data_IF_996570793132
#
_entry.id   IF_996570793132
#
_cell.length_a   1.000
_cell.length_b   1.000
_cell.length_c   1.000
_cell.angle_alpha   90.00
_cell.angle_beta   90.00
_cell.angle_gamma   90.00
#
_symmetry.space_group_name_H-M   'P 1'
#
loop_
_entity.id
_entity.type
_entity.pdbx_description
1 polymer ?
#
# COMPACT_ATOMS: atom_id res chain seq x y z
N UNK A 1 -25.28 14.31 55.11
CA UNK A 1 -25.02 13.29 54.05
C UNK A 1 -24.28 14.65 53.18
N UNK A 2 -22.97 13.95 52.69
CA UNK A 2 -22.74 14.68 52.07
C UNK A 2 -22.17 13.65 50.60
N UNK A 3 -22.67 14.20 49.15
CA UNK A 3 -22.11 13.13 48.76
C UNK A 3 -20.74 13.44 47.81
N UNK A 4 -19.97 12.46 48.21
CA UNK A 4 -18.53 12.06 47.22
C UNK A 4 -18.86 12.37 45.68
N UNK A 5 -18.84 13.50 44.66
CA UNK A 5 -18.75 13.43 43.99
C UNK A 5 -17.12 12.62 43.35
N UNK A 6 -17.38 11.32 43.13
CA UNK A 6 -15.97 10.48 42.31
C UNK A 6 -15.67 11.05 40.95
N UNK A 7 -14.69 12.31 40.85
CA UNK A 7 -14.40 12.81 39.90
C UNK A 7 -14.45 11.73 38.97
N UNK A 8 -14.60 11.36 37.66
CA UNK A 8 -14.61 10.47 36.33
C UNK A 8 -13.64 11.44 35.30
N UNK A 9 -12.61 11.91 35.90
CA UNK A 9 -11.31 12.12 34.85
C UNK A 9 -10.92 10.96 34.50
N UNK A 10 -10.84 10.75 32.78
CA UNK A 10 -10.61 9.53 32.03
C UNK A 10 -11.44 8.99 30.53
N UNK A 11 -11.69 9.88 29.76
CA UNK A 11 -11.74 9.73 28.52
C UNK A 11 -10.55 9.61 27.74
N UNK A 12 -10.02 8.32 28.06
CA UNK A 12 -9.13 8.14 27.14
C UNK A 12 -9.49 8.22 26.41
N UNK A 13 -9.60 8.52 24.79
CA UNK A 13 -9.97 8.58 23.63
C UNK A 13 -9.51 7.10 22.97
N UNK A 14 -10.42 6.60 22.64
CA UNK A 14 -9.74 4.88 22.41
C UNK A 14 -9.28 5.31 20.81
N UNK A 15 -8.19 4.44 20.48
CA UNK A 15 -7.49 4.77 19.24
C UNK A 15 -8.36 4.53 18.02
N UNK A 16 -8.16 5.72 17.62
CA UNK A 16 -9.38 5.51 16.39
C UNK A 16 -8.52 4.34 15.24
N UNK A 17 -9.58 3.42 14.39
CA UNK A 17 -8.83 2.40 13.74
C UNK A 17 -9.41 3.30 12.46
N UNK A 18 -8.41 2.94 11.45
CA UNK A 18 -8.52 3.44 10.00
C UNK A 18 -8.26 2.12 9.19
N UNK A 19 -8.98 2.35 8.17
CA UNK A 19 -8.61 1.43 7.08
C UNK A 19 -7.63 1.82 6.51
N UNK A 20 -6.37 1.27 6.13
CA UNK A 20 -5.58 1.35 5.27
C UNK A 20 -5.47 0.39 4.45
N UNK A 21 -4.57 1.08 3.49
CA UNK A 21 -4.44 -0.10 1.83
C UNK A 21 -2.90 0.17 1.40
N UNK A 22 -2.10 -0.97 1.89
CA UNK A 22 -0.82 -0.92 1.77
C UNK A 22 -0.51 -1.10 0.49
N UNK A 23 0.24 -0.46 -0.28
CA UNK A 23 0.83 -1.36 -1.38
C UNK A 23 2.65 -1.49 -1.64
N UNK A 24 2.56 -2.65 -1.90
CA UNK A 24 3.81 -3.00 -2.41
C UNK A 24 4.29 -3.05 -3.62
N UNK A 25 5.45 -2.41 -3.81
CA UNK A 25 5.61 -2.73 -5.12
C UNK A 25 7.27 -3.05 -5.42
N UNK A 26 7.67 -4.13 -6.40
CA UNK A 26 9.56 -4.17 -6.20
C UNK A 26 9.47 -5.01 -7.82
N UNK A 27 11.01 -4.96 -8.25
CA UNK A 27 11.12 -5.75 -9.57
C UNK A 27 11.54 -6.74 -9.32
N UNK A 28 11.80 -7.65 -8.03
CA UNK A 28 12.01 -8.82 -7.66
C UNK A 28 10.95 -9.43 -6.77
N UNK A 29 10.61 -9.94 -7.53
CA UNK A 29 9.20 -11.64 -6.84
C UNK A 29 9.89 -12.06 -5.81
N UNK A 30 10.96 -12.83 -5.19
CA UNK A 30 11.13 -13.14 -4.04
C UNK A 30 11.15 -12.71 -2.97
N UNK A 31 12.03 -11.07 -3.16
CA UNK A 31 11.80 -10.18 -1.89
C UNK A 31 10.67 -9.62 -1.88
N UNK A 32 9.63 -9.81 -2.40
CA UNK A 32 8.25 -9.08 -2.67
C UNK A 32 7.16 -10.13 -1.57
N UNK A 33 7.26 -11.30 -2.29
CA UNK A 33 6.77 -12.21 -1.64
C UNK A 33 6.96 -12.65 -0.19
N UNK A 34 8.40 -12.54 0.27
CA UNK A 34 8.89 -12.79 1.58
C UNK A 34 8.48 -11.43 2.43
N UNK A 35 8.45 -10.07 1.85
CA UNK A 35 7.92 -9.07 2.47
C UNK A 35 6.61 -9.21 2.76
N UNK A 36 5.88 -9.54 2.13
CA UNK A 36 4.55 -9.76 2.04
C UNK A 36 4.12 -10.67 2.88
N UNK A 37 4.55 -11.77 2.73
CA UNK A 37 4.57 -12.56 4.08
C UNK A 37 4.53 -12.61 5.33
N UNK A 38 5.90 -12.11 5.75
CA UNK A 38 6.22 -11.72 6.97
C UNK A 38 5.64 -10.46 7.46
N UNK A 39 4.99 -9.41 6.70
CA UNK A 39 3.95 -8.46 7.02
C UNK A 39 2.71 -8.88 7.39
N UNK A 40 2.13 -9.80 6.82
CA UNK A 40 0.75 -10.66 7.23
C UNK A 40 0.79 -11.31 8.39
N UNK A 41 2.24 -12.22 8.53
CA UNK A 41 2.64 -12.59 9.92
C UNK A 41 2.65 -11.82 11.11
N UNK A 42 3.13 -10.68 11.06
CA UNK A 42 3.72 -9.61 12.34
C UNK A 42 2.10 -9.31 12.62
N UNK A 43 0.93 -8.36 11.18
CA UNK A 43 -0.09 -8.24 11.56
C UNK A 43 -1.08 -8.92 12.37
N UNK A 44 -1.24 -10.46 12.12
CA UNK A 44 -1.93 -11.14 12.38
C UNK A 44 -1.44 -11.43 14.18
N UNK A 45 0.42 -11.96 14.57
CA UNK A 45 0.71 -11.77 15.72
C UNK A 45 0.35 -10.39 16.58
N UNK A 46 0.14 -9.11 16.13
CA UNK A 46 -0.66 -8.05 16.95
C UNK A 46 -1.87 -8.36 16.70
N UNK A 47 -2.73 -9.42 16.25
CA UNK A 47 -4.30 -9.35 15.94
C UNK A 47 -5.25 -8.65 15.54
N UNK A 48 -4.45 -7.97 14.52
CA UNK A 48 -5.07 -7.45 13.81
C UNK A 48 -6.01 -8.05 12.59
N UNK A 49 -7.16 -7.37 11.74
CA UNK A 49 -7.51 -7.72 10.65
C UNK A 49 -7.30 -7.73 9.94
N UNK A 50 -6.61 -8.34 8.87
CA UNK A 50 -6.02 -8.57 7.72
C UNK A 50 -6.64 -9.15 6.28
N UNK A 51 -7.15 -8.57 5.48
CA UNK A 51 -7.17 -8.84 4.24
C UNK A 51 -5.95 -9.11 3.41
N UNK A 52 -6.08 -10.48 2.86
CA UNK A 52 -4.75 -11.00 2.54
C UNK A 52 -4.24 -10.57 0.91
N UNK A 53 -3.45 -11.03 0.57
CA UNK A 53 -2.51 -9.96 -0.05
C UNK A 53 -3.22 -10.47 -1.36
N UNK A 54 -3.74 -9.47 -2.18
CA UNK A 54 -4.07 -8.89 -3.25
C UNK A 54 -2.52 -9.00 -4.39
N UNK A 55 -2.68 -10.01 -5.04
CA UNK A 55 -1.58 -9.61 -6.64
C UNK A 55 -2.48 -9.15 -7.85
N UNK A 56 -1.85 -8.11 -7.44
CA UNK A 56 -2.12 -6.74 -8.93
C UNK A 56 -1.23 -7.55 -10.27
N UNK A 57 -1.90 -7.29 -11.60
CA UNK A 57 -1.36 -8.04 -12.68
C UNK A 57 0.06 -7.10 -13.05
N UNK A 58 1.34 -7.68 -13.41
CA UNK A 58 2.35 -7.46 -13.03
C UNK A 58 2.57 -6.82 -14.42
N UNK A 59 3.09 -5.25 -13.96
CA UNK A 59 3.06 -4.15 -15.40
C UNK A 59 4.32 -4.64 -15.91
N UNK A 60 4.60 -4.77 -16.98
CA UNK A 60 5.72 -5.31 -18.22
C UNK A 60 6.13 -4.10 -19.12
N UNK A 61 7.04 -3.31 -18.79
CA UNK A 61 7.96 -2.21 -19.66
C UNK A 61 8.94 -2.53 -20.59
N UNK A 62 8.32 -2.37 -22.04
CA UNK A 62 9.28 -3.06 -23.08
C UNK A 62 9.60 -1.43 -23.89
N UNK A 63 11.12 -1.31 -23.99
CA UNK A 63 11.73 -0.49 -24.64
C UNK A 63 12.45 -1.41 -25.73
N UNK A 64 12.03 -1.14 -27.10
CA UNK A 64 13.12 -1.63 -28.02
C UNK A 64 13.54 -0.70 -29.00
N UNK A 65 15.21 -0.88 -29.03
CA UNK A 65 15.61 -0.19 -29.37
C UNK A 65 16.66 -0.68 -30.36
N UNK A 66 17.43 0.33 -31.22
CA UNK A 66 18.38 -0.71 -32.73
C UNK A 66 19.81 -0.52 -31.35
N UNK A 67 20.11 -1.37 -32.11
CA UNK A 67 21.33 -2.01 -31.39
C UNK A 67 22.81 -0.74 -31.45
N UNK A 68 22.81 -0.48 -32.91
CA UNK A 68 24.02 0.58 -33.34
C UNK A 68 23.54 1.96 -33.18
N UNK A 69 24.73 2.60 -32.50
CA UNK A 69 23.98 4.23 -32.92
C UNK A 69 23.77 5.02 -33.75
N UNK A 70 24.99 4.78 -35.06
CA UNK A 70 25.23 5.33 -36.18
C UNK A 70 23.87 4.56 -37.53
N UNK A 71 23.33 4.14 -37.52
CA UNK A 71 22.73 3.37 -38.45
C UNK A 71 22.86 2.77 -39.46
N UNK A 72 24.78 2.42 -39.40
CA UNK A 72 25.09 1.77 -40.36
C UNK A 72 24.98 -0.32 -39.75
N UNK A 73 25.18 -0.75 -40.89
CA UNK A 73 25.36 -2.46 -40.57
C UNK A 73 23.87 -3.01 -40.75
N UNK A 74 23.89 -4.04 -40.10
CA UNK A 74 22.29 -4.92 -40.75
C UNK A 74 21.51 -4.36 -39.34
N UNK A 75 20.32 -4.54 -39.97
CA UNK A 75 18.83 -3.89 -38.93
C UNK A 75 18.80 -5.15 -37.80
N UNK A 76 19.54 -4.83 -36.48
CA UNK A 76 19.26 -5.69 -34.79
C UNK A 76 18.70 -4.96 -34.28
N UNK A 77 17.98 -5.55 -33.51
CA UNK A 77 16.86 -4.62 -32.55
C UNK A 77 17.41 -5.11 -31.23
N UNK A 78 17.80 -4.65 -29.97
CA UNK A 78 17.18 -4.80 -28.86
C UNK A 78 16.06 -4.97 -27.77
N UNK A 79 15.62 -5.60 -27.29
CA UNK A 79 14.34 -5.86 -26.23
C UNK A 79 15.10 -5.54 -25.12
N UNK A 80 14.47 -4.13 -24.51
CA UNK A 80 14.48 -4.34 -22.96
C UNK A 80 13.10 -4.44 -22.28
N UNK A 81 13.28 -5.41 -21.13
CA UNK A 81 12.18 -5.45 -20.31
C UNK A 81 12.10 -5.06 -18.77
N UNK A 82 11.37 -4.40 -18.24
CA UNK A 82 11.49 -4.04 -16.53
C UNK A 82 9.87 -4.73 -16.15
N UNK A 83 10.31 -5.95 -15.73
CA UNK A 83 8.91 -6.15 -14.70
C UNK A 83 8.30 -5.50 -13.43
N UNK A 84 7.55 -5.26 -13.10
CA UNK A 84 7.31 -4.35 -11.95
C UNK A 84 5.62 -4.97 -11.11
N UNK A 85 5.99 -5.84 -10.63
CA UNK A 85 5.36 -6.46 -9.52
C UNK A 85 4.76 -5.82 -8.41
N UNK A 86 3.43 -5.74 -7.95
CA UNK A 86 2.31 -4.74 -6.90
C UNK A 86 1.56 -5.80 -6.40
N UNK A 87 1.93 -5.79 -4.95
CA UNK A 87 0.82 -6.27 -3.97
C UNK A 87 -0.32 -5.67 -3.30
N UNK A 88 -1.14 -5.72 -2.96
CA UNK A 88 -1.83 -5.16 -1.99
C UNK A 88 -2.33 -5.54 -0.64
N UNK A 89 -2.28 -5.15 0.62
CA UNK A 89 -2.65 -5.60 1.84
C UNK A 89 -3.74 -4.43 2.38
N UNK A 90 -4.90 -5.35 2.89
CA UNK A 90 -5.71 -4.16 3.18
C UNK A 90 -5.66 -4.90 5.30
N UNK A 91 -5.80 -3.01 5.99
CA UNK A 91 -5.79 -3.55 7.07
C UNK A 91 -6.53 -2.45 7.73
N UNK A 92 -7.21 -3.16 9.14
CA UNK A 92 -7.72 -1.76 9.60
C UNK A 92 -7.05 -1.83 11.20
N UNK A 93 -6.38 -0.73 11.70
CA UNK A 93 -5.75 -0.73 12.51
C UNK A 93 -5.39 1.11 12.83
N UNK A 94 -5.25 1.17 14.12
CA UNK A 94 -4.72 2.33 14.23
C UNK A 94 -3.07 2.83 13.37
N UNK A 95 -2.67 3.95 13.06
CA UNK A 95 -1.41 3.96 12.69
C UNK A 95 -0.73 3.82 13.18
N UNK A 96 -0.53 4.55 14.69
CA UNK A 96 1.18 3.84 15.08
C UNK A 96 1.26 2.40 15.16
N UNK A 97 0.47 1.52 15.46
CA UNK A 97 0.58 -0.20 15.39
C UNK A 97 1.24 -0.40 13.68
N UNK A 98 0.54 0.09 12.66
CA UNK A 98 1.00 0.34 11.10
C UNK A 98 2.47 0.25 11.01
N UNK A 99 2.76 1.75 11.31
CA UNK A 99 4.21 2.25 11.02
C UNK A 99 5.23 1.23 11.64
N UNK A 100 5.04 0.88 13.41
CA UNK A 100 5.42 -0.05 13.70
C UNK A 100 5.73 -1.88 13.14
N UNK A 101 4.99 -2.15 12.18
CA UNK A 101 5.02 -3.41 11.56
C UNK A 101 6.01 -3.23 10.72
N UNK A 102 6.40 -2.14 9.94
CA UNK A 102 6.89 -1.83 8.58
C UNK A 102 8.38 -1.82 9.23
N UNK A 103 8.80 -1.19 10.26
CA UNK A 103 10.01 -0.46 10.64
C UNK A 103 11.52 -1.51 9.59
N UNK A 104 10.84 -3.12 9.33
CA UNK A 104 12.12 -3.85 8.83
C UNK A 104 11.66 -4.54 7.39
N UNK A 105 11.86 -3.43 6.35
CA UNK A 105 11.32 -4.30 4.98
C UNK A 105 12.80 -4.39 4.12
N UNK A 106 12.71 -5.34 3.21
CA UNK A 106 13.69 -5.32 2.64
C UNK A 106 14.03 -5.02 1.44
N UNK A 107 15.58 -4.66 1.18
CA UNK A 107 16.20 -3.61 0.29
C UNK A 107 15.61 -3.52 -1.29
N UNK A 108 14.97 -3.11 -1.88
CA UNK A 108 14.65 -2.62 -3.80
C UNK A 108 13.00 -3.09 -3.34
N UNK A 109 12.40 -3.04 -1.89
CA UNK A 109 10.49 -3.31 -1.95
C UNK A 109 10.09 -1.96 -1.76
N UNK A 110 9.34 -1.17 -2.46
CA UNK A 110 8.88 0.05 -2.05
C UNK A 110 7.42 -0.15 -1.52
N UNK A 111 7.04 0.82 -0.78
CA UNK A 111 6.12 0.73 0.52
C UNK A 111 4.91 2.35 0.50
N UNK A 112 3.56 1.94 -0.26
CA UNK A 112 2.87 2.98 0.00
C UNK A 112 1.48 2.91 0.96
N UNK A 113 1.59 3.83 1.31
CA UNK A 113 0.05 4.15 2.12
C UNK A 113 -1.05 4.73 1.63
N UNK A 114 -2.27 4.45 1.79
CA UNK A 114 -3.64 5.25 0.98
C UNK A 114 -4.67 4.73 2.54
N UNK A 115 -5.16 5.88 2.96
CA UNK A 115 -6.39 6.36 3.75
C UNK A 115 -7.13 5.73 3.00
N UNK A 116 -7.96 4.60 3.62
CA UNK A 116 -9.25 4.64 2.71
C UNK A 116 -10.41 5.39 3.32
N UNK A 117 -10.68 6.79 3.58
CA UNK A 117 -11.08 7.53 4.28
C UNK A 117 -12.89 7.29 3.75
N UNK A 118 -14.03 7.09 4.05
CA UNK A 118 -15.02 7.13 3.47
C UNK A 118 -15.43 8.38 2.91
N UNK A 119 -15.53 8.86 1.53
CA UNK A 119 -15.71 10.35 0.68
C UNK A 119 -17.18 10.17 0.47
N UNK A 120 -17.49 10.47 1.57
CA UNK A 120 -18.98 10.83 1.18
C UNK A 120 -19.86 11.86 1.27
N UNK A 121 -18.72 12.97 0.78
CA UNK A 121 -19.12 14.11 0.50
C UNK A 121 -18.87 14.66 -0.55
N UNK A 122 -18.62 14.34 -1.86
CA UNK A 122 -18.26 14.56 -3.33
C UNK A 122 -19.19 14.21 -4.22
N UNK A 123 -20.11 13.57 -3.74
CA UNK A 123 -21.02 12.95 -4.70
C UNK A 123 -22.39 13.91 -4.83
N UNK A 124 -22.43 14.97 -4.52
CA UNK A 124 -23.27 16.07 -4.19
C UNK A 124 -23.12 17.24 -5.30
N UNK A 125 -22.47 17.56 -5.57
CA UNK A 125 -21.71 18.53 -6.33
C UNK A 125 -21.47 18.78 -7.94
N UNK A 126 -22.34 18.14 -9.15
CA UNK A 126 -22.61 18.21 -10.01
C UNK A 126 -23.52 19.24 -10.44
N UNK A 127 -23.79 20.42 -10.87
CA UNK A 127 -23.96 21.36 -11.29
C UNK A 127 -24.64 21.30 -12.67
N UNK A 128 -25.92 20.80 -12.93
CA UNK A 128 -26.58 20.46 -14.17
C UNK A 128 -26.53 21.79 -15.01
N UNK A 129 -25.33 21.74 -15.93
CA UNK A 129 -25.05 22.70 -17.16
C UNK A 129 -25.40 22.44 -18.26
N UNK A 130 -26.65 21.95 -18.81
CA UNK A 130 -27.10 21.91 -19.79
C UNK A 130 -28.16 23.21 -20.18
N UNK A 131 -27.72 24.78 -20.51
CA UNK A 131 -28.34 25.68 -21.22
C UNK A 131 -27.38 26.28 -22.39
#
# INVERSE_FOLDING_TARGET
>A
MSYNKIDKEGYGEAPKTHKIRITLSSRKVQSLEKVCQELIDRAKTKGLRVKGPVRLPTKTLKVTTRKTPCGEGSKTWDTFEMRIHKRLIDLNAPTEVVKQIIINIEAGVEVEFHYLELNYLSASLMPSVIT
#
